data_IF_364194286680
#
_entry.id   IF_364194286680
#
_cell.length_a   1.000
_cell.length_b   1.000
_cell.length_c   1.000
_cell.angle_alpha   90.00
_cell.angle_beta   90.00
_cell.angle_gamma   90.00
#
_symmetry.space_group_name_H-M   'P 1'
#
loop_
_entity.id
_entity.type
_entity.pdbx_description
1 polymer ?
#
# COMPACT_ATOMS: atom_id res chain seq x y z
N UNK A 1 -13.66 -4.27 4.65
CA UNK A 1 -12.64 -4.13 3.97
C UNK A 1 -11.61 -3.31 3.57
N UNK A 2 -10.68 -3.64 3.47
CA UNK A 2 -9.45 -2.21 3.38
C UNK A 2 -8.58 -2.83 2.07
N UNK A 3 -7.90 -1.21 1.37
CA UNK A 3 -7.42 -1.48 0.23
C UNK A 3 -5.68 -1.12 0.68
N UNK A 4 -4.81 -2.24 0.43
CA UNK A 4 -3.47 -1.87 0.97
C UNK A 4 -2.41 -2.19 -0.17
N UNK A 5 -1.14 -1.29 -0.28
CA UNK A 5 -0.03 -1.66 -0.87
C UNK A 5 1.19 -2.03 0.04
N UNK A 6 1.79 -3.13 -0.55
CA UNK A 6 3.66 -2.93 -0.52
C UNK A 6 4.07 -2.13 -1.20
N UNK A 7 5.27 -1.42 -0.88
CA UNK A 7 6.65 -0.77 -2.11
C UNK A 7 7.52 -1.59 -1.68
N UNK A 8 7.87 -2.71 -3.17
CA UNK A 8 9.09 -4.43 -3.40
C UNK A 8 10.03 -3.06 -3.80
N UNK A 9 10.37 -1.88 -4.24
CA UNK A 9 11.24 -0.64 -4.46
C UNK A 9 12.58 -0.86 -3.96
N UNK A 10 11.86 -0.86 -2.36
CA UNK A 10 13.22 -0.50 -1.49
C UNK A 10 13.62 -1.75 -1.16
N UNK A 11 15.09 -1.46 -1.68
CA UNK A 11 16.62 -1.84 -1.35
C UNK A 11 16.87 -2.11 0.12
N UNK A 12 16.82 -1.47 0.87
CA UNK A 12 17.44 -1.36 2.78
C UNK A 12 17.12 -2.75 3.28
N UNK A 13 15.58 -3.20 2.71
CA UNK A 13 15.45 -4.50 3.20
C UNK A 13 14.77 -4.33 4.95
N UNK A 14 15.65 -3.13 5.23
CA UNK A 14 14.91 -3.11 7.03
C UNK A 14 13.64 -3.20 7.44
N UNK A 15 12.47 -3.15 6.41
CA UNK A 15 11.21 -2.90 6.84
C UNK A 15 10.59 -3.31 5.57
N UNK A 16 8.91 -3.84 5.81
CA UNK A 16 8.19 -4.17 4.62
C UNK A 16 7.19 -2.35 4.83
N UNK A 17 7.35 -2.13 3.48
CA UNK A 17 6.41 -0.83 3.69
C UNK A 17 5.21 -1.28 3.53
N UNK A 18 3.92 -1.10 4.45
CA UNK A 18 2.92 -1.19 4.24
C UNK A 18 1.64 0.32 4.07
N UNK A 19 1.13 0.36 3.05
CA UNK A 19 0.46 1.26 3.01
C UNK A 19 -1.16 0.77 3.39
N UNK A 20 -2.20 2.06 4.02
CA UNK A 20 -3.23 1.74 3.37
C UNK A 20 -4.35 2.98 2.67
N UNK A 21 -4.92 2.51 1.79
CA UNK A 21 -5.79 3.80 1.15
C UNK A 21 -6.43 4.09 2.32
N UNK A 22 -6.44 5.56 2.28
CA UNK A 22 -7.31 6.12 3.34
C UNK A 22 -8.57 6.70 1.71
N UNK A 23 -9.89 6.43 2.02
CA UNK A 23 -10.64 6.56 0.92
C UNK A 23 -10.97 8.36 1.08
N UNK A 24 -11.13 8.91 1.99
CA UNK A 24 -11.73 10.46 2.77
C UNK A 24 -10.18 11.59 1.95
N UNK A 25 -9.00 11.12 1.46
CA UNK A 25 -8.18 11.75 1.13
C UNK A 25 -7.79 11.25 -0.24
N UNK A 26 -8.00 10.10 -0.58
CA UNK A 26 -7.61 9.22 -1.98
C UNK A 26 -6.01 9.31 -1.58
N UNK A 27 -5.26 9.09 -0.46
CA UNK A 27 -4.16 8.67 -0.41
C UNK A 27 -3.57 7.52 0.01
N UNK A 28 -2.94 6.34 -0.12
CA UNK A 28 -1.93 5.64 0.60
C UNK A 28 -1.02 5.67 1.22
N UNK A 29 -1.18 5.66 2.98
CA UNK A 29 -0.92 6.76 4.01
C UNK A 29 -0.03 5.17 4.44
N UNK A 30 1.12 5.36 5.17
CA UNK A 30 2.06 4.24 5.62
C UNK A 30 1.50 3.77 7.20
N UNK A 31 1.20 2.70 7.16
CA UNK A 31 0.54 1.88 8.66
C UNK A 31 1.74 2.55 9.69
N UNK A 32 2.93 2.87 9.42
CA UNK A 32 3.80 3.11 10.87
C UNK A 32 4.20 4.31 10.41
N UNK A 33 4.20 4.81 9.45
CA UNK A 33 4.55 6.53 9.63
C UNK A 33 3.60 7.19 8.59
N UNK A 34 3.07 8.02 9.63
CA UNK A 34 1.48 8.87 8.01
C UNK A 34 2.38 10.10 7.54
N UNK A 35 3.62 10.31 7.71
CA UNK A 35 4.49 11.54 6.63
C UNK A 35 4.42 10.60 5.64
N UNK A 36 4.82 9.59 5.44
CA UNK A 36 5.12 8.70 3.96
C UNK A 36 3.63 7.98 3.53
N UNK A 37 3.24 8.52 2.52
CA UNK A 37 1.89 8.64 1.82
C UNK A 37 2.14 9.11 -0.13
N UNK A 38 1.60 8.19 -0.98
CA UNK A 38 1.74 8.45 -1.80
C UNK A 38 -0.03 8.08 -2.28
N UNK A 39 -0.34 9.62 -3.47
CA UNK A 39 -1.40 9.27 -4.20
C UNK A 39 -2.13 8.02 -4.61
N UNK A 40 -3.45 7.93 -4.26
CA UNK A 40 -4.14 6.70 -5.38
C UNK A 40 -3.89 6.11 -6.72
N UNK A 41 -3.22 7.15 -7.39
CA UNK A 41 -2.85 6.77 -8.68
C UNK A 41 -1.05 6.43 -9.16
N UNK A 42 -1.07 7.22 -8.05
CA UNK A 42 0.98 6.59 -8.31
C UNK A 42 0.87 5.17 -7.78
N UNK A 43 0.49 4.89 -6.98
CA UNK A 43 0.39 3.15 -6.39
C UNK A 43 -0.44 2.68 -7.69
N UNK A 44 -1.64 2.71 -8.15
CA UNK A 44 -2.35 2.11 -9.03
C UNK A 44 -1.63 1.74 -10.05
N UNK A 45 -0.75 3.12 -10.96
CA UNK A 45 -0.03 3.11 -11.98
C UNK A 45 1.61 1.98 -11.76
N UNK A 46 2.15 2.50 -10.58
CA UNK A 46 3.62 1.98 -10.85
C UNK A 46 3.75 0.19 -10.59
N UNK A 47 4.63 -0.21 -10.96
CA UNK A 47 4.88 -2.01 -11.23
C UNK A 47 5.64 -2.29 -9.61
N UNK A 48 6.02 -1.26 -9.35
CA UNK A 48 7.06 -1.49 -7.69
C UNK A 48 5.78 -1.49 -6.66
N UNK A 49 4.28 -1.57 -6.53
CA UNK A 49 3.51 -1.48 -5.84
C UNK A 49 3.04 -2.78 -5.99
N UNK A 50 2.64 -3.80 -4.83
CA UNK A 50 1.62 -5.16 -4.84
C UNK A 50 0.70 -4.37 -3.87
N UNK A 51 -0.49 -4.45 -4.72
CA UNK A 51 -2.22 -4.20 -4.28
C UNK A 51 -2.56 -5.04 -3.87
N UNK A 52 -3.47 -4.97 -2.25
CA UNK A 52 -3.68 -6.34 -2.10
C UNK A 52 -5.32 -5.87 -1.07
N UNK A 53 -5.93 -6.68 -0.83
CA UNK A 53 -7.23 -6.43 -0.23
C UNK A 53 -6.97 -7.11 1.06
N UNK A 54 -7.58 -6.59 2.42
CA UNK A 54 -7.73 -7.31 3.45
C UNK A 54 -9.56 -7.55 4.30
N UNK A 55 -9.61 -8.54 3.82
CA UNK A 55 -10.85 -9.18 4.50
C UNK A 55 -10.98 -10.29 5.71
N UNK A 56 -11.47 -10.04 6.90
CA UNK A 56 -11.48 -11.00 7.82
C UNK A 56 -9.99 -11.95 8.27
N UNK A 57 -8.95 -11.10 8.55
CA UNK A 57 -7.85 -11.28 8.48
C UNK A 57 -7.11 -12.27 6.86
N UNK A 58 -7.82 -12.04 6.51
CA UNK A 58 -7.00 -13.04 5.01
C UNK A 58 -6.76 -11.67 3.49
N UNK A 59 -5.58 -11.97 3.26
CA UNK A 59 -4.85 -10.84 2.43
C UNK A 59 -5.25 -11.42 0.85
N UNK A 60 -5.83 -10.81 0.15
CA UNK A 60 -5.78 -11.44 -1.21
C UNK A 60 -5.04 -10.06 -2.18
N UNK A 61 -4.01 -10.72 -3.07
CA UNK A 61 -3.23 -10.03 -4.14
C UNK A 61 -4.30 -9.82 -4.96
N UNK A 62 -4.31 -8.29 -5.39
CA UNK A 62 -5.67 -8.09 -6.79
C UNK A 62 -4.76 -7.32 -7.60
N UNK A 63 -2.97 -7.04 -7.28
CA UNK A 63 -2.11 -6.48 -8.83
C UNK A 63 -0.75 -6.65 -7.96
N UNK A 64 0.18 -7.46 -8.97
CA UNK A 64 1.58 -7.31 -9.07
C UNK A 64 1.90 -7.94 -10.18
#
# INVERSE_FOLDING_TARGET
MKLRAIYIGDVRFDECPVFELNEETNYFEMLNDKEMRYERQCVEEDEDFLIFKVENDVATLIKG
#
